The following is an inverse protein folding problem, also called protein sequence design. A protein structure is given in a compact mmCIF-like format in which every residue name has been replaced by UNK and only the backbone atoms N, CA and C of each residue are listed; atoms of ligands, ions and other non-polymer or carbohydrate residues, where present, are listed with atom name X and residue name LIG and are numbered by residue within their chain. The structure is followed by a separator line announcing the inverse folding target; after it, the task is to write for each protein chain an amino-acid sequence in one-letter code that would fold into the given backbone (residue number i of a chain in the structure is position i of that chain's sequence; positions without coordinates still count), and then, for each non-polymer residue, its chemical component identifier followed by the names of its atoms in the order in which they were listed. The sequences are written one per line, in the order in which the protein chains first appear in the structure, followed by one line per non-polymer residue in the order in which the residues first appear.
data_IF_252085367561
#
_entry.id   IF_252085367561
#
_cell.length_a   1.000
_cell.length_b   1.000
_cell.length_c   1.000
_cell.angle_alpha   90.00
_cell.angle_beta   90.00
_cell.angle_gamma   90.00
#
_symmetry.space_group_name_H-M   'P 1'
#
loop_
_entity.id
_entity.type
_entity.pdbx_description
1 polymer ?
#
# COMPACT_ATOMS: atom_id res chain seq x y z
N UNK A 1 -46.31 -17.06 54.75
CA UNK A 1 -45.36 -15.87 53.95
C UNK A 1 -46.55 -15.67 53.18
N UNK A 2 -46.66 -14.16 52.83
CA UNK A 2 -48.22 -13.55 52.49
C UNK A 2 -47.38 -13.78 50.81
N UNK A 3 -48.51 -12.86 49.95
CA UNK A 3 -47.68 -12.66 48.09
C UNK A 3 -47.24 -11.61 48.21
N UNK A 4 -47.37 -10.57 49.65
CA UNK A 4 -46.29 -9.27 49.62
C UNK A 4 -44.87 -9.97 50.65
N UNK A 5 -44.76 -10.79 50.88
CA UNK A 5 -43.22 -10.85 51.43
C UNK A 5 -42.63 -11.46 50.16
N UNK A 6 -43.47 -12.13 49.38
CA UNK A 6 -42.88 -12.81 48.28
C UNK A 6 -42.17 -12.15 46.98
N UNK A 7 -42.58 -10.79 46.66
CA UNK A 7 -42.03 -9.72 45.65
C UNK A 7 -40.96 -8.71 46.94
N UNK A 8 -41.20 -8.58 48.13
CA UNK A 8 -40.69 -7.79 48.66
C UNK A 8 -39.37 -8.63 48.74
N UNK A 9 -38.95 -10.23 48.88
CA UNK A 9 -37.31 -10.85 48.67
C UNK A 9 -36.88 -10.96 47.48
N UNK A 10 -37.63 -10.83 46.32
CA UNK A 10 -37.10 -10.76 44.97
C UNK A 10 -36.52 -9.25 44.31
N UNK A 11 -37.68 -8.70 44.76
CA UNK A 11 -36.73 -7.16 44.61
C UNK A 11 -35.95 -6.54 45.07
N UNK A 12 -35.85 -7.11 46.35
CA UNK A 12 -34.46 -6.87 47.23
C UNK A 12 -33.16 -7.64 46.46
N UNK A 13 -33.01 -8.87 46.16
CA UNK A 13 -32.04 -9.40 45.52
C UNK A 13 -31.80 -8.98 44.16
N UNK A 14 -32.80 -8.59 42.96
CA UNK A 14 -32.51 -7.95 42.17
C UNK A 14 -31.97 -6.43 41.84
N UNK A 15 -32.11 -5.70 42.93
CA UNK A 15 -32.11 -4.30 43.41
C UNK A 15 -30.81 -4.37 43.73
N UNK A 16 -29.94 -5.38 44.55
CA UNK A 16 -28.98 -6.15 44.86
C UNK A 16 -27.76 -6.26 44.00
N UNK A 17 -28.02 -7.45 42.57
CA UNK A 17 -27.69 -7.40 41.63
C UNK A 17 -27.47 -6.75 40.71
N UNK A 18 -28.63 -5.73 40.30
CA UNK A 18 -28.27 -4.45 39.65
C UNK A 18 -27.64 -3.63 40.05
N UNK A 19 -27.22 -3.16 41.20
CA UNK A 19 -26.90 -2.27 42.18
C UNK A 19 -25.21 -2.75 41.93
N UNK A 20 -25.13 -4.08 42.30
CA UNK A 20 -23.52 -4.36 41.87
C UNK A 20 -23.36 -4.43 40.28
N UNK A 21 -23.89 -4.30 39.33
CA UNK A 21 -23.54 -4.14 37.83
C UNK A 21 -23.38 -2.91 37.84
N UNK A 22 -24.49 -1.41 37.75
CA UNK A 22 -24.09 0.01 37.79
C UNK A 22 -22.13 0.28 38.79
N UNK A 23 -22.16 -0.67 39.62
CA UNK A 23 -20.81 -0.30 40.63
C UNK A 23 -19.74 -0.41 39.28
N UNK A 24 -19.99 -1.88 39.48
CA UNK A 24 -18.89 -2.25 38.34
C UNK A 24 -18.46 -1.71 37.13
N UNK A 25 -19.64 -1.31 36.77
CA UNK A 25 -19.39 -0.48 34.92
C UNK A 25 -19.11 0.37 35.20
N UNK A 26 -19.31 1.04 35.89
CA UNK A 26 -19.53 2.66 35.89
C UNK A 26 -17.35 2.76 35.87
N UNK A 27 -17.54 3.92 34.50
CA UNK A 27 -16.42 4.41 34.11
C UNK A 27 -16.00 3.43 32.54
N UNK A 28 -16.93 2.59 32.25
CA UNK A 28 -17.16 2.22 30.60
C UNK A 28 -18.14 2.64 30.27
N UNK A 29 -18.17 2.36 28.57
CA UNK A 29 -18.66 3.10 28.09
C UNK A 29 -20.22 2.82 27.99
N UNK A 30 -21.16 3.73 28.10
CA UNK A 30 -22.94 3.86 27.85
C UNK A 30 -22.51 2.15 27.47
N UNK A 31 -22.97 1.94 25.81
CA UNK A 31 -23.32 0.87 24.97
C UNK A 31 -22.32 -0.57 26.19
N UNK A 32 -21.64 -0.33 26.62
CA UNK A 32 -21.31 -1.61 27.22
C UNK A 32 -21.67 -2.04 28.39
N UNK A 33 -21.82 -0.66 29.68
CA UNK A 33 -22.85 -0.46 30.85
C UNK A 33 -24.25 -0.96 30.23
N UNK A 34 -25.10 -0.16 29.46
CA UNK A 34 -26.08 -0.63 29.05
C UNK A 34 -26.40 -2.35 28.76
N UNK A 35 -26.06 -2.62 27.91
CA UNK A 35 -25.69 -4.40 27.56
C UNK A 35 -25.30 -5.46 28.66
N UNK A 36 -24.53 -4.59 29.50
CA UNK A 36 -24.51 -5.33 30.82
C UNK A 36 -25.10 -5.75 31.36
N UNK A 37 -26.12 -4.19 31.99
CA UNK A 37 -27.07 -4.16 32.67
C UNK A 37 -28.46 -5.09 32.02
N UNK A 38 -28.51 -5.24 30.60
CA UNK A 38 -30.28 -5.28 30.33
C UNK A 38 -29.90 -6.91 30.10
N UNK A 39 -28.90 -7.54 30.04
CA UNK A 39 -28.08 -9.42 30.14
C UNK A 39 -28.83 -9.47 31.69
N UNK A 40 -28.71 -8.54 32.33
CA UNK A 40 -28.69 -9.22 33.96
C UNK A 40 -30.12 -9.01 34.50
N UNK A 41 -30.24 -8.11 33.82
CA UNK A 41 -32.36 -7.72 33.81
C UNK A 41 -32.97 -9.07 33.30
N UNK A 42 -32.51 -9.54 32.38
CA UNK A 42 -32.75 -11.00 31.17
C UNK A 42 -32.67 -11.94 32.44
N UNK A 43 -31.54 -12.20 32.85
CA UNK A 43 -30.81 -13.53 33.50
C UNK A 43 -32.17 -13.49 35.30
N UNK A 44 -32.33 -12.05 35.56
CA UNK A 44 -32.46 -12.02 37.02
C UNK A 44 -34.62 -12.82 36.58
N UNK A 45 -35.08 -11.95 35.31
CA UNK A 45 -36.16 -12.70 34.86
C UNK A 45 -36.56 -13.44 34.55
N UNK A 46 -35.57 -15.01 34.06
CA UNK A 46 -35.05 -15.99 33.48
C UNK A 46 -35.18 -17.09 34.94
N UNK A 47 -34.58 -16.43 35.81
CA UNK A 47 -34.18 -17.30 37.46
C UNK A 47 -35.90 -17.07 38.16
N UNK A 48 -36.56 -15.98 37.93
CA UNK A 48 -37.74 -15.99 38.53
C UNK A 48 -38.78 -17.09 38.08
N UNK A 49 -39.05 -16.91 36.51
CA UNK A 49 -39.91 -17.70 35.58
C UNK A 49 -39.61 -19.42 36.12
N UNK A 50 -38.05 -19.39 36.09
CA UNK A 50 -37.80 -20.55 36.34
C UNK A 50 -37.99 -21.05 38.01
N UNK A 51 -37.95 -20.26 38.93
CA UNK A 51 -38.47 -20.35 39.90
C UNK A 51 -39.86 -20.71 40.30
N UNK A 52 -40.69 -20.19 38.92
CA UNK A 52 -42.30 -20.04 39.21
C UNK A 52 -42.53 -21.59 38.74
N UNK A 53 -41.70 -21.96 38.24
CA UNK A 53 -41.80 -23.36 37.04
C UNK A 53 -41.95 -24.62 38.15
N UNK A 54 -40.79 -24.38 38.74
CA UNK A 54 -40.29 -25.53 39.55
C UNK A 54 -41.13 -25.46 41.28
N UNK A 55 -42.13 -24.94 41.33
CA UNK A 55 -42.59 -24.18 42.57
C UNK A 55 -41.63 -23.91 44.00
N UNK A 56 -40.12 -23.32 43.94
CA UNK A 56 -39.49 -22.73 44.49
C UNK A 56 -39.66 -21.64 45.11
N UNK A 57 -39.42 -21.72 46.37
CA UNK A 57 -39.82 -20.89 47.22
C UNK A 57 -39.38 -19.60 47.03
N UNK A 58 -39.71 -18.10 46.87
CA UNK A 58 -39.48 -16.70 46.63
C UNK A 58 -37.83 -16.55 47.06
N UNK A 59 -37.60 -17.29 48.70
CA UNK A 59 -36.28 -16.71 49.07
C UNK A 59 -35.31 -17.57 48.83
N UNK A 60 -35.47 -18.69 48.80
CA UNK A 60 -34.53 -19.70 47.76
C UNK A 60 -34.26 -18.90 46.35
N UNK A 61 -34.92 -18.47 45.92
CA UNK A 61 -34.26 -18.06 44.29
C UNK A 61 -34.06 -16.70 45.22
N UNK A 62 -34.34 -15.48 45.50
CA UNK A 62 -33.54 -14.60 45.82
C UNK A 62 -32.21 -15.00 46.74
N UNK A 63 -32.10 -16.12 47.86
CA UNK A 63 -30.81 -16.25 47.66
C UNK A 63 -29.99 -16.91 47.20
N UNK A 64 -30.45 -17.85 46.12
CA UNK A 64 -29.73 -18.25 44.91
C UNK A 64 -29.19 -16.79 43.67
N UNK A 65 -30.31 -16.31 43.80
CA UNK A 65 -29.18 -14.72 42.53
C UNK A 65 -28.72 -13.90 43.54
N UNK A 66 -28.36 -13.72 44.50
CA UNK A 66 -27.65 -13.00 45.99
C UNK A 66 -26.29 -14.00 45.59
N UNK A 67 -26.39 -15.67 45.85
CA UNK A 67 -25.33 -16.44 46.04
C UNK A 67 -24.56 -16.60 44.45
N UNK A 68 -25.30 -16.61 43.46
CA UNK A 68 -24.86 -16.29 42.16
C UNK A 68 -24.02 -15.03 41.75
N UNK A 69 -24.44 -13.93 41.96
CA UNK A 69 -23.89 -12.13 42.21
C UNK A 69 -22.44 -12.60 42.59
N UNK A 70 -22.80 -12.72 43.87
CA UNK A 70 -21.11 -13.09 45.04
C UNK A 70 -20.10 -13.53 44.02
N UNK A 71 -20.48 -14.83 43.82
CA UNK A 71 -19.88 -16.35 43.39
C UNK A 71 -19.04 -15.66 41.86
N UNK A 72 -19.96 -14.45 41.37
CA UNK A 72 -19.67 -13.62 39.66
C UNK A 72 -18.67 -12.65 40.05
N UNK A 73 -18.68 -11.77 41.05
CA UNK A 73 -18.25 -10.45 41.23
C UNK A 73 -16.54 -10.69 40.58
N UNK A 74 -15.84 -11.93 41.41
CA UNK A 74 -14.37 -11.60 40.51
C UNK A 74 -14.45 -11.95 39.10
N UNK A 75 -15.15 -12.28 38.54
CA UNK A 75 -15.21 -12.59 36.91
C UNK A 75 -15.42 -11.08 36.52
N UNK A 76 -16.68 -10.11 36.81
CA UNK A 76 -17.18 -9.04 36.50
C UNK A 76 -15.95 -7.95 36.55
N UNK A 77 -15.02 -8.53 37.41
CA UNK A 77 -14.18 -7.65 37.87
C UNK A 77 -13.14 -7.47 36.86
N UNK A 78 -12.80 -8.97 36.43
CA UNK A 78 -11.82 -9.08 35.64
C UNK A 78 -12.39 -8.57 33.98
N UNK A 79 -13.71 -8.88 33.84
CA UNK A 79 -14.38 -8.58 32.53
C UNK A 79 -14.33 -7.22 32.64
N UNK A 80 -14.34 -6.48 33.53
CA UNK A 80 -14.18 -4.87 33.71
C UNK A 80 -12.99 -4.32 33.24
N UNK A 81 -11.98 -5.38 33.64
CA UNK A 81 -9.95 -4.76 33.28
C UNK A 81 -9.64 -5.14 31.76
N UNK A 82 -10.61 -6.33 31.35
CA UNK A 82 -10.33 -6.27 29.46
C UNK A 82 -11.15 -5.49 28.82
N UNK A 83 -12.62 -5.15 29.76
CA UNK A 83 -13.09 -3.82 28.81
C UNK A 83 -12.55 -2.39 28.84
N UNK A 84 -11.50 -1.87 29.72
CA UNK A 84 -11.12 -1.09 29.88
C UNK A 84 -9.81 -0.89 28.61
N UNK A 85 -9.29 -2.49 28.90
CA UNK A 85 -8.20 -2.43 27.87
C UNK A 85 -8.56 -2.42 26.63
N UNK A 86 -9.71 -2.89 25.95
CA UNK A 86 -10.58 -3.38 24.99
C UNK A 86 -10.83 -2.21 24.33
N UNK A 87 -11.26 -0.67 24.92
CA UNK A 87 -11.59 0.17 24.88
C UNK A 87 -10.34 1.09 24.79
N UNK A 88 -9.49 0.89 25.36
CA UNK A 88 -8.31 1.98 25.16
C UNK A 88 -6.93 1.54 23.94
N UNK A 89 -6.87 0.03 23.42
CA UNK A 89 -6.59 -0.62 22.07
C UNK A 89 -7.68 0.14 21.00
N UNK A 90 -8.65 0.25 21.23
CA UNK A 90 -9.79 0.90 19.68
C UNK A 90 -9.36 2.06 19.87
N UNK A 91 -9.18 2.92 20.70
CA UNK A 91 -8.42 4.21 20.34
C UNK A 91 -7.22 4.29 19.54
N UNK A 92 -6.59 3.57 20.10
CA UNK A 92 -4.98 3.46 19.51
C UNK A 92 -5.37 2.48 17.83
N UNK A 93 -6.05 2.02 17.75
CA UNK A 93 -6.49 0.98 16.27
C UNK A 93 -6.94 2.07 15.48
N UNK A 94 -7.76 2.92 15.89
CA UNK A 94 -8.41 3.85 14.95
C UNK A 94 -7.03 4.79 14.31
N UNK A 95 -6.25 5.55 15.21
CA UNK A 95 -5.24 6.37 14.84
C UNK A 95 -3.60 5.78 14.59
N UNK A 96 -4.01 4.27 14.49
CA UNK A 96 -2.60 3.75 14.14
C UNK A 96 -3.20 2.97 12.54
N UNK A 97 -4.49 2.79 12.27
CA UNK A 97 -4.85 2.10 10.99
C UNK A 97 -5.17 3.69 10.12
N UNK A 98 -5.41 5.31 10.64
CA UNK A 98 -5.22 5.94 9.58
C UNK A 98 -3.78 5.92 9.07
N UNK A 99 -2.69 5.89 9.81
CA UNK A 99 -1.63 6.14 9.97
C UNK A 99 -0.65 5.09 8.89
N UNK A 100 -1.51 4.00 9.18
CA UNK A 100 -1.30 2.58 8.24
C UNK A 100 -1.72 3.09 7.15
N UNK A 101 -3.02 3.53 6.58
CA UNK A 101 -3.45 3.44 5.46
C UNK A 101 -2.83 4.88 4.54
N UNK A 102 -2.53 6.00 5.58
CA UNK A 102 -1.07 6.96 4.59
C UNK A 102 -0.50 6.27 4.07
N UNK A 103 0.52 5.46 4.91
CA UNK A 103 1.70 4.89 4.72
C UNK A 103 1.53 4.02 3.56
N UNK A 104 0.04 3.05 3.49
CA UNK A 104 0.10 2.13 2.60
C UNK A 104 -0.48 2.87 1.03
N UNK A 105 -1.15 4.43 1.08
CA UNK A 105 -2.22 4.27 0.38
C UNK A 105 -1.17 6.01 -0.13
N UNK A 106 -0.29 6.28 0.56
CA UNK A 106 0.68 7.91 0.02
C UNK A 106 0.66 8.12 -1.12
N UNK A 107 1.31 6.96 -1.86
CA UNK A 107 1.71 7.01 -3.65
C UNK A 107 0.65 6.97 -4.30
N UNK A 108 -0.29 6.88 -3.96
CA UNK A 108 -1.24 7.03 -4.85
C UNK A 108 -1.86 8.25 -4.77
N UNK A 109 -1.57 9.21 -3.73
CA UNK A 109 -2.01 10.78 -4.15
C UNK A 109 -0.53 11.57 -4.87
N UNK A 110 0.46 10.12 -4.42
CA UNK A 110 1.69 11.02 -5.48
C UNK A 110 0.87 10.67 -7.06
N UNK A 111 0.52 9.49 -7.41
CA UNK A 111 0.18 9.09 -8.44
C UNK A 111 -0.82 10.15 -9.08
N UNK A 112 -1.79 10.89 -8.17
CA UNK A 112 -2.87 11.35 -8.68
C UNK A 112 -2.46 12.93 -8.50
N UNK A 113 -1.01 13.28 -8.29
CA UNK A 113 -0.77 14.74 -8.27
C UNK A 113 0.11 14.13 -10.05
N UNK A 114 0.95 13.16 -10.03
CA UNK A 114 1.63 13.34 -10.99
C UNK A 114 0.72 13.11 -12.49
N UNK A 115 -0.20 12.38 -12.37
CA UNK A 115 -1.00 12.40 -13.35
C UNK A 115 -2.16 13.75 -13.80
N UNK A 116 -2.17 14.68 -12.54
CA UNK A 116 -3.07 15.73 -13.00
C UNK A 116 -2.07 16.74 -13.63
N UNK A 117 -0.40 16.61 -13.25
CA UNK A 117 0.64 17.42 -13.45
C UNK A 117 0.74 17.16 -15.07
N UNK A 118 1.02 15.67 -15.32
CA UNK A 118 0.71 15.75 -16.79
C UNK A 118 -0.04 16.23 -17.98
N UNK A 119 -1.60 16.26 -17.14
CA UNK A 119 -2.91 17.04 -17.67
C UNK A 119 -2.51 18.11 -17.93
N UNK A 120 -1.89 19.25 -17.05
CA UNK A 120 -1.60 20.48 -16.92
C UNK A 120 -0.42 20.66 -18.72
N UNK A 121 0.47 20.03 -18.30
CA UNK A 121 1.66 19.75 -19.35
C UNK A 121 1.19 19.97 -20.65
N UNK A 122 0.40 18.64 -20.68
CA UNK A 122 0.18 18.19 -22.34
C UNK A 122 -0.95 19.12 -22.85
N UNK A 123 -1.99 19.84 -22.01
CA UNK A 123 -2.49 21.27 -22.45
C UNK A 123 -1.95 22.41 -22.45
N UNK A 124 -0.43 22.65 -21.59
CA UNK A 124 0.24 23.74 -21.60
C UNK A 124 1.03 23.86 -23.07
N UNK A 125 1.77 22.88 -23.61
CA UNK A 125 2.24 22.37 -24.96
C UNK A 125 1.39 22.89 -26.12
N UNK A 126 0.74 23.04 -26.31
CA UNK A 126 0.11 23.31 -27.59
C UNK A 126 -0.19 24.62 -27.73
N UNK A 127 -0.27 25.55 -25.97
CA UNK A 127 -0.43 27.31 -26.21
C UNK A 127 0.50 28.00 -26.03
N UNK A 128 1.77 27.39 -25.70
CA UNK A 128 3.18 27.57 -25.63
C UNK A 128 3.66 27.72 -27.40
N UNK A 129 3.47 26.69 -27.88
CA UNK A 129 4.07 26.21 -29.21
C UNK A 129 3.15 26.02 -30.45
N UNK A 130 2.83 26.87 -30.89
CA UNK A 130 2.00 26.56 -32.37
C UNK A 130 2.39 25.74 -33.08
N UNK A 131 2.66 24.35 -33.34
CA UNK A 131 3.50 23.07 -33.86
C UNK A 131 2.61 22.23 -34.38
N UNK A 132 2.03 21.32 -35.15
CA UNK A 132 1.95 20.15 -34.94
C UNK A 132 2.34 19.30 -33.99
N UNK A 133 3.57 19.47 -34.22
CA UNK A 133 4.16 18.41 -32.98
C UNK A 133 3.88 18.12 -31.77
N UNK A 134 3.87 19.90 -31.21
CA UNK A 134 3.28 20.24 -29.59
C UNK A 134 1.47 19.95 -29.39
N UNK A 135 1.18 19.86 -30.47
CA UNK A 135 -0.11 19.55 -30.21
C UNK A 135 -0.34 18.03 -29.87
N UNK A 136 0.33 16.97 -30.78
CA UNK A 136 0.60 15.87 -30.83
C UNK A 136 1.02 15.02 -29.84
N UNK A 137 1.79 15.95 -29.53
CA UNK A 137 2.52 15.64 -27.86
C UNK A 137 1.77 15.84 -26.88
N UNK A 138 1.33 17.24 -26.73
CA UNK A 138 0.52 17.36 -25.55
C UNK A 138 -0.88 16.52 -25.63
N UNK A 139 -1.61 16.56 -26.48
CA UNK A 139 -2.99 14.93 -26.47
C UNK A 139 -2.11 13.88 -26.09
N UNK A 140 -0.79 13.44 -25.99
CA UNK A 140 -0.55 11.69 -26.00
C UNK A 140 -0.07 12.34 -24.51
N UNK A 141 0.61 13.20 -24.06
CA UNK A 141 1.07 13.53 -22.12
C UNK A 141 -0.34 13.89 -21.45
N UNK A 142 -1.19 14.69 -22.23
CA UNK A 142 -2.48 14.54 -21.38
C UNK A 142 -3.00 13.78 -21.25
N UNK A 143 -3.34 12.73 -22.32
CA UNK A 143 -4.12 11.09 -22.30
C UNK A 143 -3.62 10.24 -21.14
N UNK A 144 -1.89 10.46 -21.16
CA UNK A 144 -1.09 9.21 -20.13
C UNK A 144 -1.54 9.62 -18.94
N UNK A 145 -1.26 11.14 -18.65
CA UNK A 145 -1.92 11.37 -17.14
C UNK A 145 -3.56 11.58 -16.56
N UNK A 146 -4.36 11.21 -17.61
CA UNK A 146 -5.55 10.69 -17.62
C UNK A 146 -5.55 9.07 -17.08
N UNK A 147 -5.03 8.79 -18.34
CA UNK A 147 -5.20 6.92 -17.55
C UNK A 147 -4.48 6.68 -16.97
N UNK A 148 -3.16 7.56 -16.30
CA UNK A 148 -2.57 7.15 -14.72
C UNK A 148 -3.70 7.70 -13.46
N UNK A 149 -5.07 8.80 -13.71
CA UNK A 149 -6.20 9.08 -12.74
C UNK A 149 -7.08 7.92 -13.09
N UNK A 150 -7.55 7.52 -14.58
CA UNK A 150 -8.47 6.39 -14.33
C UNK A 150 -7.89 4.87 -13.73
N UNK A 151 -7.00 5.00 -13.62
CA UNK A 151 -6.04 3.66 -13.12
C UNK A 151 -6.16 3.26 -11.67
N UNK A 152 -6.45 4.91 -11.24
CA UNK A 152 -7.04 4.82 -9.94
C UNK A 152 -8.37 4.07 -9.53
N UNK A 153 -9.53 4.59 -10.33
CA UNK A 153 -10.68 4.47 -10.35
C UNK A 153 -10.72 3.15 -10.55
N UNK A 154 -10.00 2.26 -11.88
CA UNK A 154 -9.90 0.91 -11.72
C UNK A 154 -9.47 0.21 -10.99
N UNK A 155 -8.53 0.53 -10.10
CA UNK A 155 -7.42 -0.52 -9.03
C UNK A 155 -9.15 -0.93 -7.74
N UNK A 156 -10.33 -0.32 -8.04
CA UNK A 156 -11.30 -0.78 -6.96
C UNK A 156 -11.93 -1.99 -7.25
N UNK A 157 -11.77 -2.01 -8.96
CA UNK A 157 -12.05 -3.26 -9.35
C UNK A 157 -11.20 -4.05 -9.95
N UNK A 158 -10.43 -4.18 -9.97
CA UNK A 158 -8.89 -4.79 -10.56
C UNK A 158 -7.72 -4.24 -10.23
N UNK A 159 -7.20 -4.92 -9.02
CA UNK A 159 -5.74 -3.77 -8.29
C UNK A 159 -4.62 -3.79 -9.72
N UNK A 160 -4.37 -5.21 -10.22
CA UNK A 160 -3.47 -5.16 -10.60
C UNK A 160 -3.33 -4.43 -12.45
N UNK A 161 -4.72 -4.27 -12.73
CA UNK A 161 -4.67 -3.25 -13.63
C UNK A 161 -4.87 -1.82 -13.79
N UNK A 162 -5.28 -1.63 -12.62
CA UNK A 162 -5.14 -0.44 -11.98
C UNK A 162 -3.70 -0.03 -12.00
N UNK A 163 -2.46 -0.46 -10.99
CA UNK A 163 -1.21 -0.13 -10.71
C UNK A 163 -0.85 -0.27 -12.48
N UNK A 164 -0.84 -1.11 -13.31
CA UNK A 164 -0.49 -0.80 -14.46
C UNK A 164 -0.84 0.02 -15.35
N UNK A 165 -1.82 0.85 -15.02
CA UNK A 165 -2.29 1.73 -15.66
C UNK A 165 -1.66 3.14 -15.24
N UNK A 166 -1.71 3.42 -13.52
CA UNK A 166 -1.31 3.69 -13.39
C UNK A 166 0.60 4.57 -13.46
N UNK A 167 1.50 2.81 -13.71
CA UNK A 167 2.64 2.81 -13.76
C UNK A 167 2.71 3.10 -15.56
N UNK A 168 2.15 2.99 -16.14
CA UNK A 168 1.92 3.06 -17.88
C UNK A 168 1.77 4.53 -18.09
N UNK A 169 0.93 4.95 -17.61
CA UNK A 169 0.38 6.39 -17.54
C UNK A 169 1.44 7.45 -16.88
N UNK A 170 2.33 6.88 -16.14
CA UNK A 170 3.23 7.96 -15.47
C UNK A 170 4.60 8.35 -16.36
N UNK A 171 4.74 7.17 -17.39
CA UNK A 171 6.25 7.19 -18.33
C UNK A 171 6.48 8.66 -18.75
N UNK A 172 5.27 9.51 -19.13
CA UNK A 172 5.63 10.76 -19.68
C UNK A 172 6.56 11.72 -19.16
N UNK A 173 6.39 11.42 -17.91
CA UNK A 173 7.12 12.46 -16.81
C UNK A 173 9.21 12.21 -16.82
N UNK A 174 9.60 10.96 -18.01
CA UNK A 174 10.68 10.34 -17.91
C UNK A 174 11.63 11.84 -18.29
N UNK A 175 11.07 12.45 -19.70
CA UNK A 175 11.83 13.18 -20.75
C UNK A 175 12.62 14.72 -20.17
N UNK A 176 11.22 14.85 -19.13
CA UNK A 176 11.79 16.09 -17.93
C UNK A 176 13.16 15.88 -17.25
N UNK A 177 14.37 15.25 -17.65
CA UNK A 177 15.26 15.39 -17.15
C UNK A 177 16.00 16.56 -16.64
N UNK A 178 15.61 18.17 -17.08
CA UNK A 178 16.01 18.94 -16.83
C UNK A 178 15.38 19.59 -15.51
N UNK A 179 13.70 19.29 -14.88
CA UNK A 179 13.58 19.60 -13.93
C UNK A 179 13.93 17.46 -13.07
N UNK A 180 14.85 17.87 -12.28
CA UNK A 180 15.57 16.22 -10.93
C UNK A 180 14.17 15.87 -10.79
N UNK A 181 13.09 16.92 -9.77
CA UNK A 181 11.98 17.16 -9.18
C UNK A 181 10.98 15.43 -10.14
N UNK A 182 10.54 16.37 -11.53
CA UNK A 182 9.82 15.60 -11.95
C UNK A 182 9.88 13.85 -12.10
N UNK A 183 11.27 12.91 -13.21
CA UNK A 183 11.35 12.23 -13.01
C UNK A 183 11.35 11.43 -12.11
N UNK A 184 11.85 11.56 -10.77
CA UNK A 184 11.58 10.94 -9.65
C UNK A 184 10.88 11.00 -8.81
N UNK A 185 9.75 11.81 -9.00
CA UNK A 185 8.37 11.81 -8.65
C UNK A 185 7.75 10.63 -9.55
N UNK A 186 7.62 10.53 -11.10
CA UNK A 186 7.27 9.67 -12.03
C UNK A 186 7.72 8.11 -11.74
N UNK A 187 9.66 8.07 -11.26
CA UNK A 187 10.14 6.67 -11.06
C UNK A 187 9.68 6.34 -9.85
N UNK A 188 9.18 6.83 -8.89
CA UNK A 188 8.83 6.62 -7.58
C UNK A 188 7.29 6.17 -7.97
N UNK A 189 6.75 6.53 -8.39
CA UNK A 189 5.21 5.95 -8.87
C UNK A 189 5.49 4.92 -9.58
N UNK A 190 6.06 5.14 -10.71
CA UNK A 190 5.99 3.56 -11.04
C UNK A 190 6.47 2.36 -10.74
N UNK A 191 7.79 2.55 -9.24
CA UNK A 191 8.30 1.41 -8.91
C UNK A 191 6.99 1.22 -7.80
N UNK A 192 6.70 2.03 -6.86
CA UNK A 192 5.78 1.73 -6.11
C UNK A 192 4.41 0.41 -6.47
N UNK A 193 3.93 1.08 -8.00
CA UNK A 193 2.84 0.72 -8.67
C UNK A 193 3.29 -0.49 -8.95
N UNK A 194 4.23 -1.12 -9.31
CA UNK A 194 4.76 -2.65 -9.77
C UNK A 194 5.25 -3.44 -9.04
N UNK A 195 5.27 -2.55 -7.72
CA UNK A 195 5.70 -3.18 -6.56
C UNK A 195 4.38 -3.84 -6.16
N UNK A 196 3.34 -3.41 -5.15
CA UNK A 196 2.24 -2.89 -5.53
C UNK A 196 1.11 -4.30 -6.46
N UNK A 197 1.20 -4.13 -7.88
CA UNK A 197 0.88 -5.28 -8.78
C UNK A 197 1.49 -6.61 -8.32
N UNK A 198 2.85 -6.77 -8.03
CA UNK A 198 3.53 -7.80 -8.04
C UNK A 198 3.01 -8.32 -6.60
N UNK A 199 3.06 -7.45 -5.43
CA UNK A 199 2.57 -8.13 -3.92
C UNK A 199 0.94 -8.67 -4.48
N UNK A 200 0.03 -8.65 -5.00
CA UNK A 200 -1.39 -8.56 -5.35
C UNK A 200 -1.04 -9.96 -5.92
N UNK A 201 -0.38 -10.26 -6.92
CA UNK A 201 -0.14 -11.22 -7.63
C UNK A 201 0.14 -12.45 -6.99
N UNK A 202 0.93 -12.21 -6.51
CA UNK A 202 1.39 -13.09 -5.77
C UNK A 202 0.46 -13.52 -4.56
N UNK A 203 -0.26 -12.89 -3.88
CA UNK A 203 -1.22 -13.16 -3.34
C UNK A 203 -2.64 -14.01 -3.33
N UNK A 204 -2.86 -13.39 -4.88
CA UNK A 204 -3.63 -14.32 -5.68
C UNK A 204 -3.57 -16.17 -6.50
N UNK A 205 -2.26 -15.82 -6.14
CA UNK A 205 -2.04 -17.76 -6.50
C UNK A 205 -1.57 -18.10 -5.18
N UNK A 206 -2.65 -18.68 -4.45
CA UNK A 206 -2.45 -19.28 -3.55
C UNK A 206 -2.52 -21.09 -4.59
N UNK A 207 -1.26 -21.47 -4.63
CA UNK A 207 -0.80 -22.98 -4.72
C UNK A 207 -1.18 -23.90 -6.49
N UNK A 208 -1.13 -23.12 -7.07
CA UNK A 208 -1.21 -23.74 -8.58
C UNK A 208 -0.04 -23.65 -9.18
N UNK A 209 0.53 -24.78 -9.64
CA UNK A 209 1.61 -25.40 -10.10
C UNK A 209 1.30 -25.40 -11.24
N UNK A 210 0.59 -24.52 -11.96
CA UNK A 210 -0.64 -24.68 -13.21
C UNK A 210 -1.39 -24.30 -13.62
N UNK A 211 -0.90 -22.43 -13.54
CA UNK A 211 -1.41 -21.43 -14.22
C UNK A 211 -0.39 -20.79 -15.03
N UNK A 212 -0.36 -20.94 -16.43
CA UNK A 212 0.68 -20.05 -17.09
C UNK A 212 -0.02 -18.49 -17.29
N UNK A 213 -1.84 -18.22 -17.05
CA UNK A 213 -2.38 -16.96 -17.34
C UNK A 213 -1.46 -16.05 -16.15
N UNK A 214 -1.33 -16.09 -14.79
CA UNK A 214 -0.21 -15.13 -14.43
C UNK A 214 0.80 -14.83 -14.29
N UNK A 215 1.64 -15.97 -15.47
CA UNK A 215 2.87 -15.10 -15.51
C UNK A 215 3.08 -14.68 -17.13
N UNK A 216 2.56 -14.29 -17.91
CA UNK A 216 2.18 -13.45 -19.10
C UNK A 216 1.49 -12.32 -18.97
N UNK A 217 0.56 -12.11 -17.93
CA UNK A 217 0.23 -10.58 -17.67
C UNK A 217 0.94 -9.73 -17.30
N UNK A 218 2.35 -9.77 -16.91
CA UNK A 218 3.61 -9.05 -16.96
C UNK A 218 3.91 -9.08 -18.16
N UNK A 219 4.02 -10.01 -19.32
CA UNK A 219 4.84 -9.70 -20.27
C UNK A 219 3.68 -8.76 -21.60
N UNK A 220 2.66 -8.78 -21.52
CA UNK A 220 2.15 -8.17 -22.55
C UNK A 220 2.45 -6.82 -22.39
N UNK A 221 2.07 -6.20 -21.38
CA UNK A 221 2.22 -4.77 -21.07
C UNK A 221 3.47 -4.27 -21.32
N UNK A 222 4.83 -4.77 -20.76
CA UNK A 222 5.96 -4.90 -20.66
C UNK A 222 6.42 -4.82 -22.27
N UNK A 223 5.84 -5.77 -22.72
CA UNK A 223 6.55 -6.46 -24.55
C UNK A 223 5.84 -5.12 -25.25
N UNK A 224 4.58 -4.54 -24.28
CA UNK A 224 3.61 -3.74 -24.84
C UNK A 224 4.25 -1.92 -25.07
N UNK A 225 4.85 -1.89 -23.56
CA UNK A 225 5.93 -0.87 -23.63
C UNK A 225 7.16 -0.49 -24.12
N UNK A 226 7.62 -1.71 -24.46
CA UNK A 226 9.11 -1.73 -25.46
C UNK A 226 8.51 -1.43 -27.30
N UNK A 227 7.58 -2.39 -27.04
CA UNK A 227 7.12 -2.06 -29.21
C UNK A 227 6.62 -0.62 -29.09
N UNK A 228 5.62 0.20 -27.68
CA UNK A 228 5.21 1.34 -27.76
C UNK A 228 6.30 2.54 -28.16
N UNK A 229 7.39 2.02 -27.15
CA UNK A 229 8.79 3.05 -26.71
C UNK A 229 9.17 2.66 -28.51
N UNK A 230 9.55 1.23 -28.89
CA UNK A 230 10.06 1.63 -30.43
C UNK A 230 9.74 1.76 -31.50
N UNK A 231 8.15 1.65 -31.34
CA UNK A 231 7.55 2.51 -32.42
C UNK A 231 7.41 3.87 -32.46
N UNK A 232 7.09 4.65 -31.41
CA UNK A 232 7.53 6.14 -30.70
C UNK A 232 9.00 6.87 -31.88
N UNK A 233 10.17 5.66 -31.20
CA UNK A 233 11.35 5.97 -31.57
C UNK A 233 11.50 6.06 -33.47
N UNK A 234 10.98 4.60 -34.18
CA UNK A 234 11.13 4.85 -35.31
C UNK A 234 10.02 6.01 -36.04
N UNK A 235 8.61 6.89 -35.46
CA UNK A 235 8.35 7.85 -35.82
C UNK A 235 8.75 9.08 -35.88
N UNK A 236 9.50 9.14 -35.20
CA UNK A 236 11.14 10.59 -34.33
C UNK A 236 12.02 10.57 -36.04
N UNK A 237 12.41 9.13 -36.49
CA UNK A 237 13.63 9.02 -37.25
C UNK A 237 14.97 9.89 -37.07
N UNK A 238 14.88 9.78 -35.52
CA UNK A 238 16.54 10.20 -35.25
C UNK A 238 16.69 8.88 -34.30
N UNK A 239 18.09 8.20 -35.00
CA UNK A 239 18.55 6.97 -34.68
C UNK A 239 18.71 7.31 -32.78
N UNK A 240 19.27 8.29 -32.54
CA UNK A 240 19.73 8.40 -31.53
C UNK A 240 18.70 8.10 -30.32
N UNK A 241 17.76 8.99 -30.84
CA UNK A 241 16.66 9.38 -29.82
C UNK A 241 15.94 8.28 -29.54
N UNK A 242 16.01 6.92 -30.65
CA UNK A 242 15.03 6.04 -30.67
C UNK A 242 16.38 4.97 -29.65
N UNK A 243 17.66 4.98 -29.65
CA UNK A 243 18.49 4.18 -28.63
C UNK A 243 17.76 4.47 -26.97
N UNK A 244 17.91 6.11 -27.21
CA UNK A 244 16.99 6.19 -25.89
C UNK A 244 16.07 6.04 -25.19
N UNK A 245 14.57 5.77 -26.16
CA UNK A 245 13.33 5.17 -25.79
C UNK A 245 13.51 3.78 -25.56
N UNK A 246 14.29 3.32 -25.99
CA UNK A 246 14.16 1.57 -26.19
C UNK A 246 14.71 0.95 -25.02
N UNK A 247 16.00 1.52 -24.49
CA UNK A 247 17.15 0.97 -23.86
C UNK A 247 16.47 0.90 -22.69
N UNK A 248 15.96 1.66 -21.92
CA UNK A 248 15.79 1.77 -20.45
C UNK A 248 14.68 0.55 -20.31
N UNK A 249 13.98 0.14 -21.32
CA UNK A 249 12.51 -0.39 -20.95
C UNK A 249 12.90 -1.64 -21.50
N UNK A 250 13.51 -2.01 -22.08
CA UNK A 250 14.21 -3.23 -22.47
C UNK A 250 15.92 -3.96 -21.57
N UNK A 251 16.08 -2.95 -20.98
CA UNK A 251 17.38 -3.33 -20.16
C UNK A 251 16.23 -3.84 -18.41
N UNK A 252 15.39 -3.26 -18.39
CA UNK A 252 14.17 -3.97 -17.48
C UNK A 252 13.89 -4.89 -17.92
N UNK A 253 13.11 -5.38 -19.04
CA UNK A 253 12.87 -6.58 -19.79
C UNK A 253 13.84 -7.62 -19.52
N UNK A 254 14.98 -7.54 -19.76
CA UNK A 254 16.36 -8.37 -19.48
C UNK A 254 16.36 -8.90 -17.95
N UNK A 255 16.42 -7.30 -17.09
CA UNK A 255 16.68 -7.91 -15.69
C UNK A 255 15.47 -8.23 -14.52
N UNK A 256 13.96 -8.22 -15.67
CA UNK A 256 12.84 -9.01 -15.12
C UNK A 256 13.10 -10.31 -15.61
N UNK A 257 13.53 -10.99 -16.31
CA UNK A 257 13.27 -12.53 -17.46
C UNK A 257 14.78 -13.30 -16.09
N UNK A 258 15.61 -12.34 -16.32
CA UNK A 258 16.75 -12.96 -15.11
C UNK A 258 16.32 -13.10 -13.61
N UNK A 259 15.47 -12.07 -12.97
CA UNK A 259 14.91 -11.94 -11.60
C UNK A 259 14.17 -13.19 -11.68
N UNK A 260 13.09 -13.44 -12.57
CA UNK A 260 12.19 -14.36 -12.94
C UNK A 260 12.62 -15.76 -13.12
N UNK A 261 13.73 -15.78 -13.54
CA UNK A 261 14.27 -17.42 -13.82
C UNK A 261 15.06 -17.49 -12.36
N UNK A 262 15.15 -16.92 -11.38
CA UNK A 262 16.17 -17.63 -10.33
C UNK A 262 17.50 -17.39 -10.14
N UNK A 263 18.10 -17.23 -11.20
CA UNK A 263 19.75 -16.67 -11.48
C UNK A 263 20.46 -16.01 -11.13
N UNK A 264 20.33 -15.88 -9.62
CA UNK A 264 20.99 -15.67 -8.82
C UNK A 264 22.68 -15.38 -9.23
N UNK A 265 23.11 -14.40 -9.53
CA UNK A 265 24.69 -14.41 -9.98
C UNK A 265 24.91 -14.83 -11.49
N UNK A 266 24.22 -15.07 -12.32
CA UNK A 266 24.51 -15.38 -13.85
C UNK A 266 24.98 -14.06 -14.19
N UNK A 267 25.99 -14.25 -15.80
CA UNK A 267 26.01 -13.01 -16.07
C UNK A 267 24.71 -12.31 -16.79
N UNK A 268 23.56 -12.86 -16.98
CA UNK A 268 22.59 -12.30 -17.71
C UNK A 268 22.22 -11.12 -16.44
N UNK A 269 22.11 -11.46 -15.43
CA UNK A 269 21.49 -10.21 -14.36
C UNK A 269 22.60 -8.91 -13.94
N UNK A 270 24.06 -9.37 -14.30
CA UNK A 270 24.90 -8.43 -14.68
C UNK A 270 24.99 -7.75 -16.04
N UNK A 271 24.45 -8.46 -17.32
CA UNK A 271 24.49 -7.73 -18.21
C UNK A 271 23.29 -6.90 -18.38
N UNK A 272 22.39 -7.31 -17.74
CA UNK A 272 20.97 -6.23 -17.50
C UNK A 272 21.49 -4.88 -16.72
N UNK A 273 21.87 -5.32 -15.59
CA UNK A 273 22.64 -4.26 -14.17
C UNK A 273 23.11 -3.26 -15.07
N UNK A 274 24.58 -3.93 -15.84
CA UNK A 274 25.26 -3.21 -16.43
C UNK A 274 24.72 -2.64 -18.28
N UNK A 275 23.92 -3.15 -18.58
CA UNK A 275 22.95 -2.23 -19.57
C UNK A 275 22.44 -1.21 -19.10
N UNK A 276 21.57 -1.16 -17.98
CA UNK A 276 21.33 -0.10 -17.09
C UNK A 276 21.86 1.01 -17.22
N UNK A 277 22.90 0.60 -16.21
CA UNK A 277 24.54 1.79 -15.76
C UNK A 277 24.70 2.09 -17.05
N UNK A 278 25.09 1.68 -17.97
CA UNK A 278 25.35 1.95 -19.33
C UNK A 278 24.61 3.19 -20.01
N UNK A 279 23.34 2.69 -19.97
CA UNK A 279 22.28 3.32 -20.71
C UNK A 279 22.06 4.72 -19.78
N UNK A 280 22.25 4.77 -18.50
CA UNK A 280 22.29 5.83 -17.26
C UNK A 280 23.08 6.09 -17.57
N UNK A 281 24.31 6.34 -17.87
CA UNK A 281 25.70 6.82 -18.50
C UNK A 281 25.68 7.80 -19.24
N UNK A 282 25.44 6.84 -20.17
CA UNK A 282 25.11 6.83 -21.72
C UNK A 282 24.24 8.84 -21.74
N UNK A 283 22.82 8.62 -21.00
CA UNK A 283 21.79 9.12 -21.25
C UNK A 283 22.88 11.25 -20.35
N UNK A 284 23.45 10.58 -19.54
CA UNK A 284 24.50 11.46 -18.67
C UNK A 284 25.35 12.03 -19.32
N UNK A 285 25.78 11.47 -20.27
CA UNK A 285 27.00 12.41 -21.52
C UNK A 285 26.66 12.73 -22.37
N UNK A 286 25.43 12.33 -22.99
CA UNK A 286 25.28 12.64 -24.49
C UNK A 286 24.10 14.08 -24.31
N UNK A 287 23.32 14.53 -22.49
CA UNK A 287 22.64 15.23 -22.21
C UNK A 287 23.69 16.80 -21.56
N UNK A 288 25.39 16.26 -20.92
CA UNK A 288 26.19 17.05 -20.57
C UNK A 288 26.59 17.31 -22.15
N UNK A 289 27.30 16.55 -23.05
CA UNK A 289 27.59 16.79 -24.75
C UNK A 289 26.70 17.78 -25.42
N UNK A 290 25.37 17.53 -24.97
CA UNK A 290 24.23 19.15 -25.78
C UNK A 290 24.36 20.00 -25.19
N UNK A 291 24.25 20.40 -24.38
CA UNK A 291 24.39 21.45 -23.20
C UNK A 291 25.84 22.72 -23.12
N UNK A 292 26.85 21.55 -22.87
CA UNK A 292 28.12 22.76 -23.12
C UNK A 292 28.52 23.09 -24.74
N UNK A 293 28.70 24.46 -24.19
CA UNK A 293 29.39 25.34 -25.67
C UNK A 293 30.43 24.61 -26.39
N UNK A 294 31.01 24.28 -27.15
CA UNK A 294 32.17 24.00 -27.82
C UNK A 294 33.00 24.07 -27.08
N UNK A 295 33.21 25.49 -26.78
CA UNK A 295 34.24 25.97 -25.98
C UNK A 295 34.92 25.91 -24.29
N UNK A 296 33.98 25.24 -23.96
CA UNK A 296 34.25 24.59 -22.35
C UNK A 296 34.87 23.41 -22.36
N UNK A 297 35.41 22.91 -23.34
CA UNK A 297 35.47 21.37 -23.82
C UNK A 297 37.20 21.25 -22.89
N UNK A 298 37.91 22.29 -23.16
CA UNK A 298 39.27 22.40 -22.36
C UNK A 298 39.69 22.59 -21.18
N UNK A 299 38.81 21.95 -20.27
CA UNK A 299 38.91 21.95 -19.18
C UNK A 299 38.23 20.28 -18.84
N UNK A 300 38.93 19.22 -19.22
CA UNK A 300 38.63 17.79 -19.32
C UNK A 300 38.39 17.40 -17.86
N UNK A 301 38.92 18.28 -16.89
CA UNK A 301 39.08 17.47 -15.77
C UNK A 301 37.82 17.58 -14.71
N UNK A 302 36.50 18.44 -15.21
CA UNK A 302 35.09 18.58 -14.70
C UNK A 302 34.62 17.50 -15.25
N UNK A 303 34.01 17.51 -16.19
CA UNK A 303 33.55 16.04 -16.87
C UNK A 303 33.70 15.05 -16.18
N UNK A 304 35.18 14.65 -16.04
CA UNK A 304 35.52 13.50 -15.74
C UNK A 304 35.29 13.06 -13.94
N UNK A 305 35.73 14.63 -13.30
CA UNK A 305 34.95 14.50 -12.07
C UNK A 305 33.37 13.96 -11.74
N UNK A 306 32.75 14.77 -12.71
CA UNK A 306 31.31 14.80 -12.55
C UNK A 306 30.53 13.10 -13.17
N UNK A 307 31.08 13.00 -14.03
CA UNK A 307 30.74 11.36 -14.52
C UNK A 307 31.61 10.31 -13.62
N UNK A 308 32.58 10.87 -12.88
CA UNK A 308 32.97 9.95 -12.05
C UNK A 308 31.68 9.79 -10.71
N UNK A 309 31.61 11.12 -9.99
CA UNK A 309 30.55 11.11 -8.91
C UNK A 309 29.41 10.29 -9.39
N UNK A 310 28.88 10.77 -10.51
CA UNK A 310 27.32 9.90 -10.73
C UNK A 310 27.35 8.27 -10.92
N UNK A 311 28.49 7.92 -11.29
CA UNK A 311 28.84 6.20 -11.48
C UNK A 311 29.25 5.92 -10.15
N UNK A 312 29.39 6.54 -9.07
CA UNK A 312 29.69 6.35 -7.85
C UNK A 312 28.33 6.15 -6.58
N UNK A 313 27.82 7.16 -7.10
CA UNK A 313 26.80 7.24 -6.71
C UNK A 313 25.61 6.48 -7.11
N UNK A 314 25.70 6.21 -8.31
CA UNK A 314 24.99 4.44 -8.60
C UNK A 314 25.31 3.12 -8.37
N UNK A 315 26.26 3.54 -8.03
CA UNK A 315 27.23 1.96 -7.27
C UNK A 315 26.68 2.20 -6.18
N UNK A 316 26.67 3.05 -5.49
CA UNK A 316 26.44 2.96 -4.18
C UNK A 316 25.21 2.78 -3.57
N UNK A 317 24.00 3.29 -4.80
CA UNK A 317 22.76 2.71 -4.62
C UNK A 317 22.60 1.44 -5.16
N UNK A 318 23.44 0.86 -6.00
CA UNK A 318 23.16 -0.77 -6.04
C UNK A 318 23.67 -1.53 -4.72
N UNK A 319 24.79 -1.11 -4.58
CA UNK A 319 25.30 -1.94 -2.90
C UNK A 319 24.23 -1.83 -1.81
N UNK A 320 23.85 -0.81 -1.31
CA UNK A 320 22.58 -0.10 -0.78
C UNK A 320 21.04 -1.48 -0.96
N UNK A 321 20.86 -1.48 -2.22
CA UNK A 321 19.59 -2.22 -2.34
C UNK A 321 20.11 -3.87 -2.37
N UNK A 322 20.92 -4.29 -3.02
CA UNK A 322 21.72 -5.69 -3.17
C UNK A 322 21.73 -6.25 -1.52
N UNK A 323 22.56 -5.37 -0.29
CA UNK A 323 22.52 -5.44 1.02
C UNK A 323 21.23 -5.30 1.52
N UNK A 324 20.41 -4.44 1.21
CA UNK A 324 19.80 -4.70 2.03
C UNK A 324 18.57 -5.91 1.69
N UNK A 325 18.40 -6.38 0.22
CA UNK A 325 17.70 -7.48 -0.07
C UNK A 325 18.42 -9.16 0.90
N UNK A 326 19.62 -8.88 0.60
CA UNK A 326 20.60 -10.08 1.26
C UNK A 326 20.46 -10.41 2.58
N UNK A 327 20.39 -8.85 3.22
CA UNK A 327 19.98 -9.00 4.85
C UNK A 327 18.72 -9.22 5.24
N UNK A 328 17.50 -8.92 4.56
CA UNK A 328 16.02 -9.79 4.63
C UNK A 328 15.74 -11.46 4.20
N UNK A 329 17.09 -11.53 3.29
CA UNK A 329 16.86 -13.11 2.86
C UNK A 329 17.52 -14.35 4.18
N UNK A 330 18.86 -13.71 4.83
CA UNK A 330 19.18 -14.02 6.06
C UNK A 330 18.46 -14.47 6.99
N UNK A 331 17.68 -13.47 7.26
CA UNK A 331 16.79 -12.86 8.13
C UNK A 331 15.67 -14.21 8.01
N UNK A 332 14.82 -14.92 6.95
CA UNK A 332 14.25 -15.74 7.01
C UNK A 332 14.44 -17.36 6.64
N UNK A 333 15.93 -17.09 6.80
CA UNK A 333 16.91 -18.59 6.61
C UNK A 333 17.66 -19.09 8.03
N UNK A 334 16.95 -18.31 9.34
CA UNK A 334 17.19 -18.68 10.49
C UNK A 334 16.06 -20.00 11.03
N UNK A 335 16.43 -21.00 10.93
CA UNK A 335 15.25 -21.84 11.55
C UNK A 335 15.13 -21.29 13.60
N UNK A 336 14.02 -21.41 13.17
CA UNK A 336 13.69 -21.24 14.86
C UNK A 336 14.30 -22.05 15.96
#
# INVERSE_FOLDING_TARGET
MTAVDRVTALDRAERLVLGWAQVYTRGLSADAAERRLGGLQSDCHEQRCWGDEVGASPVAVATSMVARTLAGMPADLLWRRTAHATARDRSRITRGETMRMVKTYWWLALAVVVGLLEVALGVALPLEEQNTGALIGGIVIAGLGLVSIAGIAVRRRRVVLGDLLIAGGALPVMPWLWTIVLPVLGLAVIVAALVDAANHAAVAAPDTTANPIGRDAFVLPMVGTVVACVLAAVVIGDGATAVWLVTPPVALLVSWVALRHRVHGSPLMLTGLVLISASVGSTVIAVASSWLPVDIYEDQGFLDVFVQLLVVAALVVGVVLVGVGLRRGRDRARPA
#
